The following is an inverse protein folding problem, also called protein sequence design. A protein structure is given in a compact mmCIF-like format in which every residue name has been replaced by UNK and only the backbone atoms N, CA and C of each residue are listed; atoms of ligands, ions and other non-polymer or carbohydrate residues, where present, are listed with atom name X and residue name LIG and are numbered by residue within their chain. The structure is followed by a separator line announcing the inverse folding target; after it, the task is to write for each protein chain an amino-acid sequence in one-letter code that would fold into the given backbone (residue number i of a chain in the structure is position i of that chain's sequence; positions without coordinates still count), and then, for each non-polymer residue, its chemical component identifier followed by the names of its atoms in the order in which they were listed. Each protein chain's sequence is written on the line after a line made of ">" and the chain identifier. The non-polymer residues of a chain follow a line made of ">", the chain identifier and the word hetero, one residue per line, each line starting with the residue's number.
data_IF_931941806196
#
_entry.id   IF_931941806196
#
_cell.length_a   1.000
_cell.length_b   1.000
_cell.length_c   1.000
_cell.angle_alpha   90.00
_cell.angle_beta   90.00
_cell.angle_gamma   90.00
#
_symmetry.space_group_name_H-M   'P 1'
#
loop_
_entity.id
_entity.type
_entity.pdbx_description
1 polymer ?
#
# COMPACT_ATOMS: atom_id res chain seq x y z
N UNK A 1 -9.85 11.99 1.87
CA UNK A 1 -10.45 11.45 2.90
C UNK A 1 -11.30 12.60 3.34
N UNK A 2 -12.40 11.73 3.83
CA UNK A 2 -13.64 12.20 4.54
C UNK A 2 -13.65 12.98 6.24
N UNK A 3 -13.98 13.83 6.67
CA UNK A 3 -13.76 14.40 7.90
C UNK A 3 -14.26 13.35 9.01
N UNK A 4 -15.19 12.26 8.65
CA UNK A 4 -15.26 11.17 9.66
C UNK A 4 -14.03 10.06 9.64
N UNK A 5 -13.96 9.76 8.62
CA UNK A 5 -12.61 9.05 8.41
C UNK A 5 -10.92 9.50 8.86
N UNK A 6 -11.16 10.88 8.67
CA UNK A 6 -9.95 11.79 9.33
C UNK A 6 -10.01 11.65 10.61
N UNK A 7 -11.16 11.57 11.08
CA UNK A 7 -11.50 11.56 12.97
C UNK A 7 -11.32 10.03 13.15
N UNK A 8 -11.35 9.15 12.73
CA UNK A 8 -11.60 7.83 12.99
C UNK A 8 -10.03 7.60 12.73
N UNK A 9 -9.18 8.13 12.11
CA UNK A 9 -7.77 7.60 12.18
C UNK A 9 -6.84 8.81 12.78
N UNK A 10 -7.49 9.96 13.13
CA UNK A 10 -6.58 10.34 14.39
C UNK A 10 -6.76 9.92 15.76
N UNK A 11 -7.84 8.95 16.00
CA UNK A 11 -7.97 8.08 17.16
C UNK A 11 -6.60 6.92 17.46
N UNK A 12 -6.24 6.25 16.42
CA UNK A 12 -4.99 5.64 16.05
C UNK A 12 -3.72 6.23 16.31
N UNK A 13 -3.67 7.53 16.92
CA UNK A 13 -2.76 7.94 17.61
C UNK A 13 -2.27 8.23 19.06
N UNK A 14 -1.34 8.07 19.85
CA UNK A 14 -1.44 7.71 20.82
C UNK A 14 0.29 8.32 21.70
N UNK A 15 0.56 9.41 22.19
CA UNK A 15 2.02 8.96 22.72
C UNK A 15 3.01 9.23 21.71
N UNK A 16 2.75 9.98 20.69
CA UNK A 16 3.72 9.89 19.58
C UNK A 16 4.02 8.65 18.51
N UNK A 17 2.42 7.69 18.51
CA UNK A 17 2.64 6.60 17.99
C UNK A 17 1.34 6.31 17.35
N UNK A 18 1.65 5.81 15.96
CA UNK A 18 0.80 5.31 15.20
C UNK A 18 0.24 3.55 15.40
N UNK A 19 -1.04 3.62 15.83
CA UNK A 19 -1.30 1.88 15.98
C UNK A 19 -1.89 1.65 15.09
N UNK A 20 -0.96 0.69 14.01
CA UNK A 20 -1.24 0.10 13.25
C UNK A 20 -3.10 -0.79 13.13
N UNK A 21 -2.58 -1.76 14.05
CA UNK A 21 -3.96 -2.33 14.24
C UNK A 21 -5.34 -1.52 14.19
N UNK A 22 -5.21 -0.21 15.11
CA UNK A 22 -6.56 0.86 15.05
C UNK A 22 -7.14 1.28 13.99
N UNK A 23 -6.13 1.87 12.77
CA UNK A 23 -6.76 1.99 11.50
C UNK A 23 -8.08 1.21 11.49
N UNK A 24 -8.05 -0.28 11.04
CA UNK A 24 -9.00 -0.70 10.12
C UNK A 24 -9.73 -0.89 11.94
N UNK A 25 -9.43 -1.46 12.63
CA UNK A 25 -10.47 -1.93 13.87
C UNK A 25 -11.43 -0.53 14.20
N UNK A 26 -11.30 1.12 14.26
CA UNK A 26 -12.05 2.21 14.83
C UNK A 26 -13.24 1.53 13.93
N UNK A 27 -12.88 2.07 12.40
CA UNK A 27 -13.73 2.02 11.48
C UNK A 27 -14.43 0.61 11.18
N UNK A 28 -14.53 -0.88 11.21
CA UNK A 28 -14.87 -1.47 11.19
C UNK A 28 -15.75 -1.40 13.14
N UNK A 29 -15.49 -1.19 14.29
CA UNK A 29 -16.71 -0.84 15.72
C UNK A 29 -17.52 0.32 15.37
N UNK A 30 -16.88 1.80 14.56
CA UNK A 30 -17.63 2.55 14.90
C UNK A 30 -18.83 2.95 13.82
N UNK A 31 -18.01 2.46 12.29
CA UNK A 31 -19.30 2.26 11.06
C UNK A 31 -19.31 0.79 10.53
N UNK A 32 -19.10 -0.29 11.12
CA UNK A 32 -20.02 -0.96 10.85
C UNK A 32 -18.88 -1.85 9.39
N UNK A 33 -18.07 -1.62 9.01
CA UNK A 33 -17.25 -1.75 7.88
C UNK A 33 -16.48 -3.18 8.14
N UNK A 34 -16.63 -4.03 6.55
CA UNK A 34 -16.70 -5.59 6.61
C UNK A 34 -15.80 -6.26 5.66
N UNK A 35 -14.93 -6.95 5.88
CA UNK A 35 -14.21 -7.68 4.81
C UNK A 35 -15.39 -8.36 3.84
N UNK A 36 -15.08 -8.07 2.83
CA UNK A 36 -16.22 -8.90 1.43
C UNK A 36 -15.79 -9.32 0.01
N UNK A 37 -16.01 -10.04 -0.20
CA UNK A 37 -15.65 -10.69 -1.06
C UNK A 37 -16.55 -10.52 -2.43
N UNK A 38 -15.80 -9.51 -2.99
CA UNK A 38 -16.36 -9.19 -4.53
C UNK A 38 -16.55 -9.76 -5.49
N UNK A 39 -17.54 -10.11 -6.62
CA UNK A 39 -17.80 -10.64 -7.43
C UNK A 39 -17.11 -9.86 -8.65
N UNK A 40 -15.80 -10.53 -9.16
CA UNK A 40 -15.15 -10.13 -9.55
C UNK A 40 -13.82 -9.06 -8.92
N UNK A 41 -12.61 -8.72 -9.39
CA UNK A 41 -11.45 -8.25 -8.82
C UNK A 41 -10.97 -7.15 -9.71
N UNK A 42 -12.03 -6.40 -8.69
CA UNK A 42 -11.91 -4.72 -8.78
C UNK A 42 -11.28 -3.73 -7.74
N UNK A 43 -10.80 -2.69 -7.56
CA UNK A 43 -10.63 -1.76 -6.82
C UNK A 43 -11.61 -0.53 -6.78
N UNK A 44 -12.22 -0.84 -5.60
CA UNK A 44 -13.11 0.65 -4.96
C UNK A 44 -12.50 1.96 -4.49
N UNK A 45 -13.23 2.73 -5.59
CA UNK A 45 -12.60 4.19 -5.06
C UNK A 45 -12.94 4.07 -3.16
N UNK A 46 -12.17 5.12 -2.47
CA UNK A 46 -12.27 5.17 -0.93
C UNK A 46 -13.93 5.67 -1.16
N UNK A 47 -14.49 6.66 -1.86
CA UNK A 47 -15.46 6.75 -1.30
C UNK A 47 -16.94 5.54 -1.35
N UNK A 48 -16.60 4.74 -2.64
CA UNK A 48 -17.65 3.51 -2.87
C UNK A 48 -17.21 2.48 -2.00
N UNK A 49 -15.48 2.34 -1.48
CA UNK A 49 -15.64 1.69 -0.27
C UNK A 49 -16.07 1.97 1.14
N UNK A 50 -16.02 3.19 0.99
CA UNK A 50 -16.66 3.72 2.65
C UNK A 50 -18.51 3.85 2.47
N UNK A 51 -19.21 3.76 0.91
CA UNK A 51 -20.48 3.53 0.48
C UNK A 51 -20.89 2.11 0.90
N UNK A 52 -19.93 1.32 0.26
CA UNK A 52 -20.41 0.06 0.28
C UNK A 52 -19.64 -0.59 2.08
N UNK A 53 -19.17 0.22 3.24
CA UNK A 53 -18.88 -0.10 4.68
C UNK A 53 -18.06 -1.48 4.43
N UNK A 54 -17.02 -1.15 3.46
CA UNK A 54 -15.74 -2.55 2.87
C UNK A 54 -15.75 -2.74 1.82
N UNK A 55 -14.79 -4.14 1.49
CA UNK A 55 -14.11 -4.57 0.69
C UNK A 55 -13.50 -6.08 1.01
N UNK A 56 -12.91 -6.42 0.21
CA UNK A 56 -11.28 -7.45 -0.18
C UNK A 56 -10.31 -6.69 -0.23
N UNK A 57 -9.06 -7.24 -0.86
CA UNK A 57 -8.10 -7.33 0.68
C UNK A 57 -7.33 -5.82 -0.07
N UNK A 58 -7.47 -5.64 -1.20
CA UNK A 58 -7.21 -4.30 -1.85
C UNK A 58 -7.30 -3.13 -1.60
N UNK A 59 -9.20 -3.50 -1.22
CA UNK A 59 -9.64 -2.09 -0.69
C UNK A 59 -9.67 -1.66 0.58
N UNK A 60 -9.06 -2.86 1.18
CA UNK A 60 -8.53 -2.46 2.67
C UNK A 60 -7.48 -1.87 2.96
N UNK A 61 -6.55 -2.30 2.03
CA UNK A 61 -5.21 -1.75 1.81
C UNK A 61 -5.31 -0.35 0.93
N UNK A 62 -5.91 0.00 0.27
CA UNK A 62 -5.95 1.06 0.18
C UNK A 62 -6.62 1.95 0.73
N UNK A 63 -7.49 1.44 2.17
CA UNK A 63 -7.84 2.36 2.63
C UNK A 63 -7.16 2.49 4.01
N UNK A 64 -6.10 1.43 4.20
CA UNK A 64 -5.30 1.68 4.89
C UNK A 64 -3.94 2.74 4.79
N UNK A 65 -3.87 2.56 3.68
CA UNK A 65 -2.66 3.30 2.75
C UNK A 65 -3.05 4.94 2.78
N UNK A 66 -4.32 5.15 2.62
CA UNK A 66 -5.26 6.92 2.31
C UNK A 66 -5.16 6.96 4.03
N UNK A 67 -5.25 6.36 5.19
CA UNK A 67 -5.21 6.64 6.46
C UNK A 67 -4.24 6.97 6.82
N UNK A 68 -3.01 6.29 6.32
CA UNK A 68 -1.67 6.26 6.66
C UNK A 68 -0.85 7.52 6.53
N UNK A 69 -1.01 8.04 5.03
CA UNK A 69 -1.05 9.14 4.21
C UNK A 69 -1.73 10.12 4.98
N UNK A 70 -2.81 10.64 5.23
CA UNK A 70 -3.46 11.28 6.04
C UNK A 70 -2.69 11.67 7.37
N UNK A 71 -2.36 10.73 7.93
CA UNK A 71 -1.23 10.69 9.54
C UNK A 71 0.00 11.11 9.13
N UNK A 72 0.57 10.92 8.06
CA UNK A 72 1.52 11.12 7.61
C UNK A 72 2.29 12.97 7.17
N UNK A 73 1.31 13.26 7.11
CA UNK A 73 1.28 14.91 6.54
C UNK A 73 2.15 15.72 7.16
N UNK A 74 2.79 16.63 6.74
CA UNK A 74 3.69 17.44 6.94
C UNK A 74 3.50 18.35 8.11
N UNK A 75 2.80 18.82 8.19
CA UNK A 75 2.43 19.94 9.57
C UNK A 75 2.16 18.91 11.02
N UNK A 76 2.27 17.47 10.84
CA UNK A 76 1.97 16.90 11.90
C UNK A 76 3.35 16.51 12.31
N UNK A 77 3.57 16.15 13.84
CA UNK A 77 4.56 15.19 14.40
C UNK A 77 4.96 14.35 13.48
N UNK A 78 6.65 14.09 13.66
CA UNK A 78 6.69 12.29 13.62
C UNK A 78 6.16 11.40 14.26
N UNK A 79 6.04 10.12 13.87
CA UNK A 79 5.36 9.18 14.73
C UNK A 79 6.05 7.66 14.83
N UNK A 80 6.40 6.97 15.67
CA UNK A 80 6.62 5.59 15.00
C UNK A 80 5.71 5.18 15.12
N UNK A 81 5.86 4.02 14.48
CA UNK A 81 4.45 2.96 13.46
C UNK A 81 4.49 1.92 14.46
N UNK A 82 3.71 1.45 15.40
CA UNK A 82 3.72 -0.01 15.83
C UNK A 82 2.64 -0.79 15.77
N UNK A 83 2.95 -2.28 15.59
CA UNK A 83 2.01 -3.02 15.02
C UNK A 83 1.94 -3.92 15.87
N UNK A 84 0.99 -4.42 16.18
CA UNK A 84 1.61 -5.94 16.53
C UNK A 84 1.57 -7.47 15.75
N UNK A 85 2.04 -8.06 17.11
CA UNK A 85 2.68 -9.71 16.75
C UNK A 85 2.83 -10.34 17.62
N UNK A 86 2.91 -11.81 17.93
CA UNK A 86 2.70 -12.65 19.01
C UNK A 86 3.77 -12.50 19.95
N UNK A 87 3.29 -12.62 21.31
CA UNK A 87 3.95 -12.03 22.80
C UNK A 87 3.41 -12.55 23.74
N UNK A 88 3.78 -12.01 24.75
CA UNK A 88 3.23 -11.94 26.47
C UNK A 88 2.60 -10.66 26.57
N UNK A 89 1.67 -10.56 27.16
CA UNK A 89 0.42 -9.61 27.38
C UNK A 89 -0.39 -9.38 26.52
N UNK A 90 -1.03 -7.96 26.68
CA UNK A 90 -2.12 -7.94 25.91
C UNK A 90 -1.41 -6.32 25.03
N UNK A 91 -1.57 -5.84 23.48
CA UNK A 91 -1.36 -5.19 23.05
C UNK A 91 -2.39 -4.13 22.79
N UNK A 92 -2.89 -2.95 23.63
CA UNK A 92 -3.95 -2.41 23.48
C UNK A 92 -4.14 -1.64 21.64
N UNK A 93 -5.34 -1.49 20.82
CA UNK A 93 -5.59 -1.39 19.84
C UNK A 93 -6.16 0.34 20.10
N UNK A 94 -7.41 0.47 20.66
CA UNK A 94 -7.87 1.57 20.88
C UNK A 94 -8.78 1.29 22.08
N UNK A 95 -9.26 2.19 22.93
CA UNK A 95 -10.37 2.06 23.97
C UNK A 95 -10.20 1.01 24.66
N UNK A 96 -11.23 -0.02 24.65
CA UNK A 96 -11.19 -1.79 25.61
C UNK A 96 -10.60 -2.64 24.57
N UNK A 97 -10.25 -2.48 23.30
CA UNK A 97 -10.01 -3.30 22.01
C UNK A 97 -8.55 -3.85 22.24
N UNK A 98 -8.39 -4.94 22.63
CA UNK A 98 -6.87 -5.23 22.38
C UNK A 98 -6.77 -6.58 21.68
N UNK A 99 -5.34 -7.51 21.47
CA UNK A 99 -4.44 -8.05 21.22
C UNK A 99 -4.42 -8.49 22.29
N UNK A 100 -4.76 -9.78 22.78
CA UNK A 100 -4.42 -11.01 23.92
C UNK A 100 -3.29 -11.70 23.29
N UNK A 101 -2.46 -12.17 24.48
CA UNK A 101 -1.10 -12.63 23.72
C UNK A 101 -0.34 -12.33 22.37
N UNK A 102 -0.13 -10.76 22.64
CA UNK A 102 0.21 -9.99 21.66
C UNK A 102 1.68 -8.95 22.12
N UNK A 103 1.86 -8.70 21.53
CA UNK A 103 3.09 -7.57 22.13
C UNK A 103 3.32 -6.02 20.63
N UNK A 104 3.77 -5.16 21.16
CA UNK A 104 3.96 -4.43 20.08
C UNK A 104 5.18 -4.46 19.46
N UNK A 105 5.76 -3.99 18.30
CA UNK A 105 6.75 -4.44 16.65
C UNK A 105 6.60 -2.77 16.34
N UNK A 106 7.86 -2.26 16.76
CA UNK A 106 8.00 -1.27 15.29
C UNK A 106 8.32 -1.68 14.09
N UNK A 107 7.37 -1.00 13.04
CA UNK A 107 7.26 -1.13 11.73
C UNK A 107 7.79 0.06 11.21
N UNK A 108 8.45 1.12 11.34
CA UNK A 108 8.54 2.46 10.82
C UNK A 108 8.02 3.30 11.34
N UNK A 109 8.55 4.60 10.85
CA UNK A 109 7.58 5.89 11.45
C UNK A 109 7.04 6.79 10.19
N UNK A 110 6.45 8.11 10.45
CA UNK A 110 5.31 8.61 9.18
C UNK A 110 6.68 9.21 8.43
N UNK A 111 7.37 8.62 8.44
CA UNK A 111 8.54 9.88 7.32
C UNK A 111 9.04 8.25 6.21
N UNK A 112 8.67 7.09 6.74
CA UNK A 112 8.39 6.09 5.43
C UNK A 112 7.46 6.01 4.90
N UNK A 113 7.43 5.24 3.60
CA UNK A 113 6.16 5.07 2.71
C UNK A 113 5.24 4.15 2.96
N UNK A 114 4.25 4.05 2.51
CA UNK A 114 3.25 2.61 2.64
C UNK A 114 3.02 2.19 1.23
N UNK A 115 3.02 1.03 0.81
CA UNK A 115 2.91 0.80 -0.21
C UNK A 115 1.64 -0.57 0.03
N UNK A 116 0.71 -0.42 -0.96
CA UNK A 116 0.23 -1.82 -1.26
C UNK A 116 1.18 -2.70 -1.89
N UNK A 117 0.98 -4.02 -1.70
CA UNK A 117 1.67 -5.06 -2.36
C UNK A 117 0.89 -6.49 -2.75
N UNK A 118 0.94 -7.08 -3.53
CA UNK A 118 -0.06 -8.26 -3.64
C UNK A 118 1.16 -9.07 -4.52
N UNK A 119 0.53 -10.56 -3.71
CA UNK A 119 1.26 -11.81 -4.40
C UNK A 119 0.10 -12.69 -3.38
N UNK A 120 -0.20 -14.28 -4.27
CA UNK A 120 -1.27 -15.22 -3.98
C UNK A 120 -2.45 -14.82 -4.11
N UNK A 121 -3.04 -13.74 -4.89
CA UNK A 121 -4.72 -13.14 -4.59
C UNK A 121 -4.69 -12.58 -3.48
N UNK A 122 -3.87 -11.89 -2.73
CA UNK A 122 -3.85 -11.20 -1.61
C UNK A 122 -3.03 -9.88 -1.72
N UNK A 123 -3.42 -8.88 -0.94
CA UNK A 123 -2.49 -7.65 -1.10
C UNK A 123 -2.71 -7.24 0.72
N UNK A 124 -1.35 -6.82 0.92
CA UNK A 124 -0.87 -6.30 2.01
C UNK A 124 -0.16 -4.80 1.95
N UNK A 125 0.13 -4.21 3.80
CA UNK A 125 0.41 -2.67 3.40
C UNK A 125 2.45 -3.44 4.08
N UNK A 126 3.17 -2.71 3.06
CA UNK A 126 4.88 -2.67 3.11
C UNK A 126 4.80 -1.23 3.41
N UNK A 127 5.53 -1.57 4.41
CA UNK A 127 6.20 0.11 5.30
C UNK A 127 7.82 -0.06 5.18
N UNK A 128 8.39 1.09 4.17
CA UNK A 128 9.52 1.48 3.72
C UNK A 128 10.20 2.65 3.72
N UNK A 129 11.47 3.10 4.61
CA UNK A 129 12.21 4.08 4.34
C UNK A 129 12.83 4.41 3.11
N UNK A 130 12.49 3.86 2.04
CA UNK A 130 12.70 3.87 0.49
C UNK A 130 11.77 4.13 0.05
N UNK A 131 11.95 5.18 -1.05
CA UNK A 131 10.78 5.90 -2.23
C UNK A 131 11.32 5.21 -3.11
N UNK A 132 10.06 4.21 -3.71
CA UNK A 132 9.91 3.64 -5.35
C UNK A 132 9.78 4.36 -6.13
N UNK A 133 10.57 5.40 -7.02
CA UNK A 133 9.80 6.33 -8.26
C UNK A 133 10.14 6.03 -9.41
N UNK A 134 10.55 4.54 -9.94
CA UNK A 134 10.44 3.86 -10.71
C UNK A 134 10.68 2.33 -10.88
N UNK A 135 10.57 1.67 -11.88
CA UNK A 135 10.18 0.09 -11.67
C UNK A 135 12.05 -0.40 -11.48
N UNK A 136 12.79 0.52 -11.44
CA UNK A 136 14.28 -0.86 -11.13
C UNK A 136 14.22 0.10 -9.21
N UNK A 137 13.14 1.01 -8.83
CA UNK A 137 13.27 0.93 -7.46
C UNK A 137 12.99 -0.09 -6.95
N UNK A 138 11.65 -0.80 -7.04
CA UNK A 138 10.90 -1.75 -6.66
C UNK A 138 11.98 -2.99 -5.56
N UNK A 139 12.85 -3.42 -6.08
CA UNK A 139 13.51 -4.14 -5.13
C UNK A 139 14.14 -3.51 -4.31
N UNK A 140 14.50 -2.00 -3.64
CA UNK A 140 14.23 -1.31 -2.46
C UNK A 140 13.10 -1.69 -1.33
N UNK A 141 12.23 -2.17 -1.78
CA UNK A 141 11.38 -3.22 -0.45
C UNK A 141 11.81 -3.87 -0.09
N UNK A 142 12.78 -4.97 -0.25
CA UNK A 142 13.26 -5.63 0.35
C UNK A 142 14.11 -5.35 1.98
N UNK A 143 13.20 -6.16 2.79
CA UNK A 143 13.71 -5.48 4.12
C UNK A 143 12.38 -4.50 4.99
N UNK A 144 11.48 -4.31 3.72
CA UNK A 144 10.57 -3.51 4.68
C UNK A 144 9.62 -4.49 5.31
N UNK A 145 9.26 -4.20 6.68
CA UNK A 145 7.59 -4.64 7.10
C UNK A 145 6.65 -4.30 6.67
N UNK A 146 6.00 -5.90 6.58
CA UNK A 146 4.48 -5.60 5.92
C UNK A 146 3.35 -6.27 7.11
N UNK A 147 2.21 -5.44 6.90
CA UNK A 147 1.19 -5.61 8.10
C UNK A 147 -0.15 -6.38 6.94
N UNK A 148 -1.11 -7.06 7.64
CA UNK A 148 -2.39 -7.24 7.46
C UNK A 148 -2.74 -6.10 6.84
N UNK A 149 -3.80 -5.36 5.91
CA UNK A 149 -4.55 -4.14 6.26
C UNK A 149 -5.93 -4.28 7.80
N UNK A 150 -6.26 -5.22 7.47
CA UNK A 150 -7.92 -5.55 7.87
C UNK A 150 -7.46 -5.79 9.46
N UNK A 151 -6.43 -5.50 10.16
CA UNK A 151 -6.32 -6.15 11.35
C UNK A 151 -5.04 -5.25 12.13
N UNK A 152 -3.96 -4.77 10.87
CA UNK A 152 -2.66 -4.38 11.47
C UNK A 152 -1.66 -5.08 12.02
N UNK A 153 -1.95 -6.27 11.72
CA UNK A 153 -0.87 -7.07 12.57
C UNK A 153 0.18 -7.16 11.92
N UNK A 154 1.58 -7.46 12.12
CA UNK A 154 2.78 -7.76 11.47
C UNK A 154 2.52 -9.33 10.86
N UNK A 155 2.68 -9.40 9.65
CA UNK A 155 2.90 -10.25 9.11
C UNK A 155 3.96 -11.35 8.72
N UNK A 156 4.98 -10.41 7.73
CA UNK A 156 6.50 -10.74 7.68
C UNK A 156 7.28 -9.09 7.00
N UNK A 157 8.64 -9.63 6.92
CA UNK A 157 9.82 -8.78 6.48
C UNK A 157 10.22 -9.14 4.91
N UNK A 158 9.62 -7.85 3.84
CA UNK A 158 10.21 -8.77 2.61
C UNK A 158 11.38 -9.35 1.98
N UNK A 159 11.62 -10.32 1.66
CA UNK A 159 12.76 -10.91 1.10
C UNK A 159 13.26 -11.62 2.55
N UNK A 160 12.71 -11.87 3.21
CA UNK A 160 13.07 -13.30 4.31
C UNK A 160 12.58 -14.63 3.54
N UNK A 161 13.81 -15.79 4.31
CA UNK A 161 14.14 -17.09 3.62
C UNK A 161 12.19 -17.40 3.68
N UNK A 162 11.51 -17.54 4.39
CA UNK A 162 9.83 -17.82 4.56
C UNK A 162 9.02 -16.67 4.38
N UNK A 163 9.39 -15.58 3.27
CA UNK A 163 8.56 -14.74 3.65
C UNK A 163 8.50 -13.83 2.00
N UNK A 164 7.40 -13.99 1.08
CA UNK A 164 7.01 -13.52 -0.21
C UNK A 164 8.10 -12.64 -0.45
N UNK A 165 9.35 -12.61 -1.92
CA UNK A 165 9.66 -11.86 -2.04
C UNK A 165 9.61 -11.04 -3.35
N UNK A 166 10.46 -9.99 -3.77
CA UNK A 166 10.07 -9.27 -5.31
C UNK A 166 10.01 -10.65 -6.12
N UNK A 167 9.40 -10.30 -7.52
CA UNK A 167 9.32 -11.08 -8.42
C UNK A 167 10.59 -10.64 -9.06
N UNK A 168 11.42 -11.24 -9.88
CA UNK A 168 12.37 -11.39 -10.63
C UNK A 168 12.87 -11.98 -11.67
N UNK A 169 13.26 -11.67 -13.32
CA UNK A 169 13.93 -12.03 -14.24
C UNK A 169 13.89 -13.40 -13.86
N UNK A 170 14.79 -14.14 -13.15
CA UNK A 170 15.42 -15.31 -12.91
C UNK A 170 14.45 -16.05 -12.02
N UNK A 171 13.62 -15.25 -11.09
CA UNK A 171 12.68 -16.06 -9.99
C UNK A 171 11.58 -15.25 -9.53
N UNK A 172 10.39 -15.98 -10.55
CA UNK A 172 9.05 -15.64 -9.51
C UNK A 172 8.41 -16.72 -9.64
N UNK A 173 8.37 -17.20 -7.82
CA UNK A 173 7.35 -17.91 -7.71
C UNK A 173 5.77 -17.38 -7.41
N UNK A 174 4.53 -18.11 -7.12
CA UNK A 174 3.71 -17.47 -7.55
C UNK A 174 3.03 -16.71 -5.57
N UNK A 175 4.07 -17.06 -4.98
CA UNK A 175 3.82 -16.13 -3.39
C UNK A 175 4.85 -15.01 -3.40
N UNK A 176 5.13 -14.90 -4.31
CA UNK A 176 5.93 -13.61 -4.65
C UNK A 176 5.07 -12.58 -4.99
N UNK A 177 6.32 -10.95 -4.64
CA UNK A 177 5.01 -9.95 -5.26
C UNK A 177 5.35 -9.25 -6.31
N UNK A 178 4.31 -9.51 -6.98
CA UNK A 178 3.88 -9.34 -8.64
C UNK A 178 3.05 -8.31 -8.97
N UNK A 179 2.95 -7.18 -7.72
CA UNK A 179 1.98 -6.19 -7.93
C UNK A 179 3.05 -5.06 -6.61
N UNK A 180 2.39 -3.85 -7.22
CA UNK A 180 2.86 -2.55 -6.13
C UNK A 180 2.09 -1.42 -6.74
N UNK A 181 1.59 -0.92 -5.33
CA UNK A 181 0.76 -0.13 -5.44
C UNK A 181 1.27 1.42 -4.45
N UNK A 182 2.07 2.36 -5.30
CA UNK A 182 2.61 3.91 -4.57
C UNK A 182 1.53 4.48 -4.78
N UNK A 183 2.22 5.96 -4.16
CA UNK A 183 1.13 7.22 -4.16
C UNK A 183 0.73 7.59 -5.52
N UNK A 184 1.58 7.12 -6.67
CA UNK A 184 2.01 7.98 -7.83
C UNK A 184 1.80 7.00 -8.96
N UNK A 185 2.07 5.82 -8.84
CA UNK A 185 1.99 4.89 -9.64
C UNK A 185 1.53 3.15 -9.46
N UNK A 186 1.51 3.11 -10.40
CA UNK A 186 1.15 1.19 -9.96
C UNK A 186 2.36 0.35 -10.93
N UNK A 187 3.04 -0.64 -10.52
CA UNK A 187 4.11 -1.15 -10.61
C UNK A 187 3.55 -2.59 -11.16
N UNK A 188 4.13 -3.70 -12.00
CA UNK A 188 3.22 -4.75 -12.44
C UNK A 188 4.23 -5.74 -13.14
N UNK A 189 4.41 -6.87 -12.60
CA UNK A 189 5.42 -7.81 -12.71
C UNK A 189 4.76 -8.86 -13.71
N UNK A 190 4.53 -8.27 -15.17
CA UNK A 190 3.76 -9.18 -16.29
C UNK A 190 4.42 -9.34 -17.35
N UNK A 191 4.96 -7.77 -18.25
CA UNK A 191 5.19 -7.76 -19.04
C UNK A 191 6.78 -8.04 -19.36
N UNK A 192 6.90 -9.25 -20.32
CA UNK A 192 8.42 -10.12 -20.44
C UNK A 192 9.09 -10.29 -19.53
N UNK A 193 8.42 -11.01 -17.85
CA UNK A 193 9.18 -10.90 -16.86
C UNK A 193 10.11 -10.05 -16.32
N UNK A 194 9.29 -8.63 -16.42
CA UNK A 194 9.67 -7.24 -16.34
C UNK A 194 8.64 -6.24 -15.34
N UNK A 195 9.37 -5.76 -14.70
CA UNK A 195 8.65 -4.56 -13.91
C UNK A 195 8.46 -3.09 -14.97
N UNK A 196 7.27 -3.06 -14.75
CA UNK A 196 6.82 -1.80 -15.59
C UNK A 196 5.81 -1.66 -14.87
N UNK A 197 5.07 0.18 -15.12
CA UNK A 197 4.82 0.71 -14.08
C UNK A 197 3.63 1.60 -15.64
N UNK A 198 2.33 2.14 -14.93
CA UNK A 198 1.71 2.37 -15.64
C UNK A 198 2.24 4.29 -16.62
N UNK A 199 3.01 4.85 -15.61
CA UNK A 199 4.58 5.37 -15.81
C UNK A 199 5.00 5.25 -17.29
N UNK A 200 5.71 4.13 -17.46
CA UNK A 200 6.45 3.65 -18.46
C UNK A 200 5.50 3.53 -19.81
N UNK A 201 4.67 3.05 -19.29
CA UNK A 201 3.53 3.04 -20.64
C UNK A 201 3.02 4.41 -21.18
N UNK A 202 3.17 5.17 -20.12
CA UNK A 202 2.50 6.94 -20.51
C UNK A 202 3.95 7.64 -21.37
N UNK A 203 5.06 7.48 -20.93
CA UNK A 203 5.80 8.12 -21.53
C UNK A 203 6.97 7.07 -22.42
N UNK A 204 6.56 6.13 -22.99
CA UNK A 204 6.63 5.28 -24.07
C UNK A 204 5.35 6.10 -25.24
N UNK A 205 4.30 6.28 -24.84
CA UNK A 205 3.30 6.56 -25.57
C UNK A 205 3.67 7.99 -26.37
N UNK A 206 3.52 9.12 -25.14
CA UNK A 206 4.73 9.97 -25.27
C UNK A 206 5.80 9.85 -26.34
N UNK A 207 6.12 9.54 -26.32
CA UNK A 207 7.62 9.85 -27.13
C UNK A 207 7.25 9.32 -28.52
N UNK A 208 6.63 8.55 -28.67
CA UNK A 208 6.23 7.72 -29.98
C UNK A 208 5.01 9.15 -30.59
N UNK A 209 4.13 9.43 -29.63
CA UNK A 209 3.49 10.61 -30.55
C UNK A 209 4.70 11.72 -30.76
N UNK A 210 5.54 12.15 -30.07
CA UNK A 210 5.95 13.19 -30.42
C UNK A 210 7.11 12.96 -31.47
N UNK A 211 7.03 11.64 -32.01
CA UNK A 211 8.04 11.22 -33.06
C UNK A 211 7.00 11.50 -34.60
N UNK A 212 6.03 11.33 -33.95
CA UNK A 212 4.97 11.16 -35.04
C UNK A 212 4.55 12.29 -35.73
N UNK A 213 4.23 13.59 -34.56
CA UNK A 213 4.19 15.05 -34.59
C UNK A 213 5.44 15.63 -35.80
N UNK A 214 6.64 15.06 -34.97
CA UNK A 214 7.84 15.66 -36.08
C UNK A 214 7.85 14.95 -37.33
N UNK A 215 7.64 13.82 -37.83
CA UNK A 215 7.48 13.01 -39.02
C UNK A 215 6.48 13.56 -39.93
N UNK A 216 5.75 14.50 -39.36
CA UNK A 216 4.15 15.37 -40.07
C UNK A 216 4.91 16.53 -40.23
N UNK A 217 5.52 17.22 -39.18
CA UNK A 217 6.01 18.44 -39.54
C UNK A 217 7.02 18.26 -40.71
N UNK A 218 7.85 17.79 -40.91
CA UNK A 218 8.70 17.30 -41.59
C UNK A 218 8.33 17.07 -43.39
N UNK A 219 6.92 16.33 -43.69
CA UNK A 219 6.00 15.89 -44.76
C UNK A 219 5.45 16.76 -45.57
N UNK A 220 5.07 17.63 -44.45
CA UNK A 220 4.45 19.39 -44.53
C UNK A 220 5.37 20.31 -45.18
N UNK A 221 6.56 20.20 -44.62
CA UNK A 221 7.47 21.06 -45.39
C UNK A 221 8.17 20.85 -46.43
N UNK A 222 8.12 19.57 -46.74
CA UNK A 222 8.89 18.69 -48.12
C UNK A 222 7.86 19.13 -49.12
N UNK A 223 6.41 19.43 -48.65
CA UNK A 223 5.43 19.56 -49.54
C UNK A 223 4.63 20.86 -49.89
N UNK A 224 4.83 21.64 -49.31
CA UNK A 224 5.02 23.17 -49.51
C UNK A 224 6.35 23.68 -50.62
#
# INVERSE_FOLDING_TARGET
>A
MSPRLQYLADKCTSNSEINAPCIPIAVKAEEGWDYKIDEGDRMLSLDDFALNKGGDCEDWSLYFKAAYNYLKQEDRPERDIVSAVPGMGNFRIYGDHYYADARGRDIGTTRDYAYVICYDSHCIIAVSGQEIKNSSDVYKLRGAPAVEPQNGQYMFTIGNLLAPDICSEEECSYYDIWMIITDNDIYDFHYNWQWVSYRDYYDAASYYKNKIDAMESLIEEEAG
#
